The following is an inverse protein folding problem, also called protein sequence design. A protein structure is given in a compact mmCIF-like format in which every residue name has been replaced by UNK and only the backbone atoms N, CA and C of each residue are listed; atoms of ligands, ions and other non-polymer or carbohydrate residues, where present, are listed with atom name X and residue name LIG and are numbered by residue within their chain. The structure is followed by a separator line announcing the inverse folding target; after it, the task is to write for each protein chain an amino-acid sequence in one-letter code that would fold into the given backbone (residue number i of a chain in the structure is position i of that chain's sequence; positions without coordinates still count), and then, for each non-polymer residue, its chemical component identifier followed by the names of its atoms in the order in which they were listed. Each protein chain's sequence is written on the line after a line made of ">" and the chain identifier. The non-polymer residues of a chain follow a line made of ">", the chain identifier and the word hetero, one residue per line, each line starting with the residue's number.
data_IF_808254606742
#
_entry.id   IF_808254606742
#
_cell.length_a   1.000
_cell.length_b   1.000
_cell.length_c   1.000
_cell.angle_alpha   90.00
_cell.angle_beta   90.00
_cell.angle_gamma   90.00
#
_symmetry.space_group_name_H-M   'P 1'
#
loop_
_entity.id
_entity.type
_entity.pdbx_description
1 polymer ?
#
# COMPACT_ATOMS: atom_id res chain seq x y z
N UNK A 1 23.28 -20.05 19.63
CA UNK A 1 22.46 -19.80 18.47
C UNK A 1 22.87 -19.56 17.46
N UNK A 2 23.21 -20.53 16.89
CA UNK A 2 23.64 -20.53 15.38
C UNK A 2 23.32 -19.34 14.72
N UNK A 3 24.22 -18.84 14.06
CA UNK A 3 23.84 -17.61 12.89
C UNK A 3 22.90 -17.93 11.73
N UNK A 4 22.07 -17.53 11.59
CA UNK A 4 21.26 -17.57 10.53
C UNK A 4 22.06 -17.44 9.26
N UNK A 5 22.50 -16.35 8.99
CA UNK A 5 23.25 -15.66 8.16
C UNK A 5 24.92 -15.93 7.82
N UNK A 6 25.41 -16.18 7.49
CA UNK A 6 27.25 -15.88 6.68
C UNK A 6 27.27 -14.58 5.84
N UNK A 7 26.45 -14.00 4.88
CA UNK A 7 26.61 -12.86 4.47
C UNK A 7 25.28 -11.83 3.95
N UNK A 8 25.11 -11.11 3.84
CA UNK A 8 24.19 -10.32 2.99
C UNK A 8 24.45 -9.57 2.09
N UNK A 9 22.84 -9.09 1.21
CA UNK A 9 23.12 -8.26 0.25
C UNK A 9 22.34 -7.39 0.28
N UNK A 10 22.69 -5.61 0.13
CA UNK A 10 22.13 -4.76 0.05
C UNK A 10 20.78 -4.39 -1.35
N UNK A 11 20.14 -4.53 -1.54
CA UNK A 11 19.49 -4.73 -2.77
C UNK A 11 19.01 -3.35 -3.06
N UNK A 12 19.51 -2.32 -3.80
CA UNK A 12 18.78 -0.99 -3.59
C UNK A 12 19.11 -0.25 -5.35
N UNK A 13 18.97 0.88 -4.93
CA UNK A 13 19.38 1.77 -6.57
C UNK A 13 20.32 2.96 -6.38
N UNK A 14 20.90 3.46 -7.39
CA UNK A 14 21.44 4.68 -7.03
C UNK A 14 20.05 5.52 -6.52
N UNK A 15 21.08 6.45 -5.54
CA UNK A 15 20.26 8.08 -4.35
C UNK A 15 19.14 7.52 -3.91
N UNK A 16 18.97 5.96 -3.34
CA UNK A 16 17.92 5.53 -2.39
C UNK A 16 18.44 5.56 -1.11
N UNK A 17 19.35 6.06 -0.44
CA UNK A 17 19.72 6.04 0.59
C UNK A 17 21.01 5.22 1.04
N UNK A 18 21.26 3.81 -0.10
CA UNK A 18 22.24 2.99 -0.29
C UNK A 18 23.58 3.31 1.15
N UNK A 19 23.87 4.57 0.77
CA UNK A 19 25.49 4.48 1.38
C UNK A 19 25.07 5.17 2.70
N UNK A 20 23.89 5.75 3.01
CA UNK A 20 23.88 6.15 4.60
C UNK A 20 23.68 4.24 5.22
N UNK A 21 22.83 3.77 4.83
CA UNK A 21 22.43 2.18 5.33
C UNK A 21 23.83 1.58 5.48
N UNK A 22 24.81 1.90 4.44
CA UNK A 22 26.08 0.98 4.32
C UNK A 22 26.65 1.66 5.33
N UNK A 23 26.69 2.88 5.71
CA UNK A 23 27.44 3.63 6.89
C UNK A 23 27.39 3.05 8.42
N UNK A 24 25.55 3.26 8.56
CA UNK A 24 25.27 2.96 9.51
C UNK A 24 25.13 0.87 10.38
N UNK A 25 25.70 0.52 8.89
CA UNK A 25 25.42 -1.35 8.53
C UNK A 25 27.45 -1.66 9.18
N UNK A 26 28.10 -0.51 8.88
CA UNK A 26 29.22 -0.83 8.92
C UNK A 26 29.80 -0.32 10.54
N UNK A 27 28.64 0.40 11.19
CA UNK A 27 29.19 1.17 12.64
C UNK A 27 28.27 0.36 13.32
N UNK A 28 28.00 -0.79 13.38
CA UNK A 28 27.40 -1.85 13.78
C UNK A 28 28.84 -3.26 13.66
N UNK A 29 28.85 -3.33 15.57
CA UNK A 29 29.53 -4.41 15.34
C UNK A 29 29.58 -6.29 14.82
N UNK A 30 30.62 -6.20 14.34
CA UNK A 30 29.89 -7.81 13.96
C UNK A 30 29.17 -7.33 12.12
N UNK A 31 29.64 -6.53 11.55
CA UNK A 31 28.76 -6.47 9.79
C UNK A 31 29.99 -5.76 9.40
N UNK A 32 29.98 -6.19 7.70
CA UNK A 32 31.22 -5.23 7.16
C UNK A 32 30.15 -5.67 6.32
N UNK A 33 30.04 -4.35 5.32
CA UNK A 33 29.26 -3.41 4.16
C UNK A 33 30.80 -3.12 3.14
N UNK A 34 30.60 -3.87 2.44
CA UNK A 34 31.92 -3.62 1.19
C UNK A 34 31.49 -2.61 0.00
N UNK A 35 30.55 -2.11 0.16
CA UNK A 35 30.26 -1.03 -0.96
C UNK A 35 29.23 -2.10 -2.32
N UNK A 36 29.76 -1.65 -3.71
CA UNK A 36 29.31 -1.93 -4.65
C UNK A 36 30.35 -2.65 -5.21
N UNK A 37 30.30 -4.24 -4.65
CA UNK A 37 31.44 -5.37 -4.72
C UNK A 37 31.48 -5.30 -6.21
N UNK A 38 30.16 -5.59 -6.92
CA UNK A 38 30.17 -6.05 -8.24
C UNK A 38 29.83 -4.96 -9.08
N UNK A 39 29.86 -3.45 -9.01
CA UNK A 39 30.10 -2.77 -9.88
C UNK A 39 30.56 -2.68 -11.05
N UNK A 40 30.37 -2.67 -12.45
CA UNK A 40 31.23 -2.85 -13.48
C UNK A 40 32.54 -2.28 -13.86
N UNK A 41 32.46 -1.05 -13.02
CA UNK A 41 33.80 -0.40 -13.06
C UNK A 41 35.17 -0.31 -11.97
N UNK A 42 34.53 -0.75 -10.85
CA UNK A 42 35.43 -0.27 -9.72
C UNK A 42 34.72 -2.03 -8.80
N UNK A 43 35.45 -2.37 -7.70
CA UNK A 43 35.20 -3.16 -6.79
C UNK A 43 35.13 -2.54 -5.05
N UNK A 44 33.47 -1.90 -5.22
CA UNK A 44 33.01 -1.69 -3.60
C UNK A 44 33.45 -0.66 -3.33
N UNK A 45 34.28 0.65 -3.98
CA UNK A 45 34.29 2.10 -4.62
C UNK A 45 35.66 2.24 -5.41
N UNK A 46 34.97 3.21 -5.60
CA UNK A 46 35.40 4.12 -6.93
C UNK A 46 36.55 4.57 -6.83
N UNK A 47 37.24 3.98 -7.90
CA UNK A 47 38.66 3.65 -8.10
C UNK A 47 39.59 2.34 -7.81
N UNK A 48 38.89 1.86 -7.43
CA UNK A 48 39.34 0.60 -6.30
C UNK A 48 39.29 -0.98 -7.33
N UNK A 49 40.48 -1.35 -7.96
CA UNK A 49 40.71 -2.27 -9.13
C UNK A 49 40.66 -3.40 -8.34
N UNK A 50 41.18 -3.97 -6.88
CA UNK A 50 41.17 -5.06 -6.54
C UNK A 50 41.14 -5.00 -4.81
N UNK A 51 40.80 -6.17 -4.36
CA UNK A 51 39.57 -6.17 -2.96
C UNK A 51 40.19 -7.94 -2.72
N UNK A 52 40.29 -7.88 -1.51
CA UNK A 52 40.65 -9.67 -1.02
C UNK A 52 41.20 -10.19 -1.54
N UNK A 53 42.64 -9.59 -2.63
CA UNK A 53 43.14 -10.48 -3.14
C UNK A 53 42.66 -10.77 -4.53
N UNK A 54 41.23 -10.30 -4.81
CA UNK A 54 41.01 -10.54 -6.87
C UNK A 54 40.83 -8.79 -7.08
N UNK A 55 41.12 -9.21 -7.97
CA UNK A 55 41.48 -7.93 -8.95
C UNK A 55 40.20 -7.86 -9.68
N UNK A 56 39.51 -6.58 -10.61
CA UNK A 56 38.84 -6.75 -11.36
C UNK A 56 39.11 -7.20 -12.71
N UNK A 57 39.85 -7.69 -13.15
CA UNK A 57 40.03 -9.08 -14.54
C UNK A 57 39.92 -10.48 -14.20
N UNK A 58 40.00 -10.40 -12.48
CA UNK A 58 39.88 -11.98 -11.63
C UNK A 58 38.20 -11.84 -11.83
N UNK A 59 37.67 -10.64 -11.21
CA UNK A 59 36.51 -10.83 -10.81
C UNK A 59 35.58 -11.08 -12.09
N UNK A 60 35.89 -10.12 -13.01
CA UNK A 60 34.96 -10.27 -14.64
C UNK A 60 34.71 -11.50 -15.14
N UNK A 61 36.16 -12.73 -14.90
CA UNK A 61 36.31 -13.94 -15.35
C UNK A 61 35.25 -15.04 -14.54
N UNK A 62 35.30 -14.88 -12.51
CA UNK A 62 34.81 -15.49 -12.00
C UNK A 62 34.28 -14.81 -10.39
N UNK A 63 32.90 -14.19 -10.73
CA UNK A 63 32.38 -13.14 -9.55
C UNK A 63 31.94 -13.63 -8.39
N UNK A 64 31.92 -15.04 -8.42
CA UNK A 64 31.78 -15.92 -7.36
C UNK A 64 33.69 -16.09 -6.53
N UNK A 65 34.08 -15.86 -7.00
CA UNK A 65 35.71 -16.08 -7.02
C UNK A 65 35.71 -14.84 -5.28
N UNK A 66 35.20 -13.89 -5.65
CA UNK A 66 35.16 -12.56 -5.09
C UNK A 66 34.01 -12.74 -3.94
N UNK A 67 32.88 -13.44 -4.11
CA UNK A 67 31.85 -13.33 -2.97
C UNK A 67 32.29 -14.40 -2.36
N UNK A 68 33.23 -15.19 -2.30
CA UNK A 68 33.96 -16.49 -1.48
C UNK A 68 34.86 -15.50 -0.61
N UNK A 69 35.85 -14.98 -1.50
CA UNK A 69 37.26 -14.25 -0.38
C UNK A 69 36.20 -13.42 0.16
N UNK A 70 35.38 -12.07 -0.25
CA UNK A 70 34.61 -11.31 0.83
C UNK A 70 34.29 -11.90 2.07
N UNK A 71 33.46 -13.67 1.68
CA UNK A 71 33.44 -14.20 2.99
C UNK A 71 33.89 -14.48 3.97
N UNK A 72 35.15 -14.96 3.54
CA UNK A 72 36.31 -15.77 4.01
C UNK A 72 36.99 -14.69 5.30
N UNK A 73 37.17 -13.37 4.58
CA UNK A 73 38.27 -12.30 4.95
C UNK A 73 37.79 -11.20 5.61
N UNK A 74 35.90 -11.17 5.80
CA UNK A 74 35.53 -10.10 6.43
C UNK A 74 35.53 -10.98 8.17
N UNK A 75 35.31 -9.54 8.79
CA UNK A 75 35.26 -9.72 10.28
C UNK A 75 33.76 -9.30 10.63
N UNK A 76 32.92 -10.79 10.91
CA UNK A 76 31.45 -11.14 11.23
C UNK A 76 31.27 -11.24 9.83
N UNK A 77 29.45 -10.42 9.56
CA UNK A 77 28.96 -11.12 8.95
C UNK A 77 28.97 -10.13 7.08
N UNK A 78 29.63 -11.00 5.98
CA UNK A 78 29.75 -9.64 5.15
C UNK A 78 28.80 -9.91 4.22
N UNK A 79 28.58 -8.34 3.71
CA UNK A 79 27.56 -8.02 2.84
C UNK A 79 28.03 -7.24 1.98
N UNK A 80 27.53 -6.80 1.22
CA UNK A 80 27.93 -5.30 -0.16
C UNK A 80 26.27 -5.01 -0.78
N UNK A 81 26.68 -3.73 -0.93
CA UNK A 81 25.40 -2.85 -2.20
C UNK A 81 25.40 -3.89 -3.55
N UNK A 82 24.25 -3.89 -4.18
CA UNK A 82 23.68 -4.77 -5.26
C UNK A 82 22.40 -3.56 -6.38
N UNK A 83 23.31 -3.36 -7.21
CA UNK A 83 22.00 -2.40 -8.21
C UNK A 83 21.18 -3.03 -9.46
N UNK A 84 20.52 -2.72 -10.04
CA UNK A 84 20.26 -3.28 -11.11
C UNK A 84 21.05 -3.80 -12.39
N UNK A 85 22.15 -2.58 -12.24
CA UNK A 85 23.20 -2.48 -13.40
C UNK A 85 24.76 -2.99 -12.99
N UNK A 86 24.35 -4.08 -12.02
CA UNK A 86 25.40 -4.58 -11.13
C UNK A 86 26.06 -6.10 -11.99
N UNK A 87 26.96 -6.97 -11.89
CA UNK A 87 26.86 -8.00 -12.60
C UNK A 87 26.23 -8.87 -12.04
N UNK A 88 25.40 -9.53 -13.35
CA UNK A 88 23.61 -10.35 -13.10
C UNK A 88 24.02 -11.40 -12.92
N UNK A 89 25.40 -11.65 -13.16
CA UNK A 89 25.70 -13.33 -12.85
C UNK A 89 25.82 -13.46 -11.22
N UNK A 90 25.79 -12.78 -10.42
CA UNK A 90 25.61 -12.58 -8.98
C UNK A 90 24.67 -12.97 -8.08
N UNK A 91 23.63 -12.11 -8.90
CA UNK A 91 22.23 -11.97 -8.26
C UNK A 91 21.12 -13.18 -8.27
N UNK A 92 21.08 -13.86 -9.28
CA UNK A 92 20.68 -15.73 -8.94
C UNK A 92 21.14 -16.38 -7.73
N UNK A 93 22.76 -16.17 -7.80
CA UNK A 93 23.46 -16.93 -6.82
C UNK A 93 22.91 -16.04 -5.42
N UNK A 94 23.19 -15.04 -4.93
CA UNK A 94 22.79 -14.52 -3.66
C UNK A 94 21.33 -14.53 -3.44
N UNK A 95 20.20 -14.60 -4.50
CA UNK A 95 18.71 -14.95 -4.28
C UNK A 95 18.61 -16.06 -4.08
N UNK A 96 19.06 -17.24 -4.46
CA UNK A 96 19.29 -18.81 -4.40
C UNK A 96 19.67 -19.06 -3.01
N UNK A 97 20.44 -18.32 -2.88
CA UNK A 97 21.44 -19.07 -1.28
C UNK A 97 20.93 -18.50 -0.12
N UNK A 98 20.11 -19.25 0.72
CA UNK A 98 19.50 -18.99 2.47
C UNK A 98 20.38 -18.86 3.32
N UNK A 99 21.78 -18.85 3.63
CA UNK A 99 22.55 -18.51 4.25
C UNK A 99 23.17 -16.87 3.60
N UNK A 100 22.70 -16.24 3.04
CA UNK A 100 22.35 -15.32 2.63
C UNK A 100 21.48 -14.49 2.63
N UNK A 101 21.25 -13.06 3.51
CA UNK A 101 20.36 -12.50 3.85
C UNK A 101 20.45 -11.57 3.05
N UNK A 102 18.83 -10.94 3.17
CA UNK A 102 18.33 -10.31 1.76
C UNK A 102 18.08 -8.99 2.11
N UNK A 103 18.42 -7.79 1.97
CA UNK A 103 18.03 -6.43 2.47
C UNK A 103 17.50 -5.68 1.04
N UNK A 104 16.13 -5.19 1.29
CA UNK A 104 15.61 -4.34 -0.19
C UNK A 104 15.74 -2.79 0.73
N UNK A 105 16.54 -2.19 0.04
CA UNK A 105 16.33 -0.40 0.14
C UNK A 105 15.39 0.03 -1.08
N UNK A 106 14.02 0.62 -0.52
CA UNK A 106 13.25 1.29 -1.63
C UNK A 106 13.07 2.75 -1.07
N UNK A 107 12.98 3.88 -2.08
CA UNK A 107 12.74 5.01 -1.90
C UNK A 107 11.75 5.49 -3.01
N UNK A 108 11.18 6.64 -3.13
CA UNK A 108 10.15 7.06 -3.90
C UNK A 108 11.14 7.25 -4.92
N UNK A 109 10.61 6.82 -5.87
CA UNK A 109 11.17 6.86 -7.44
C UNK A 109 11.40 8.21 -8.31
N UNK A 110 10.13 9.20 -7.85
CA UNK A 110 10.78 10.47 -8.63
C UNK A 110 11.67 11.55 -7.46
N UNK A 111 11.45 11.12 -6.19
CA UNK A 111 12.74 12.37 -5.61
C UNK A 111 14.28 10.93 -5.50
N UNK A 112 14.20 9.72 -5.65
CA UNK A 112 15.54 9.27 -6.43
C UNK A 112 15.87 9.95 -7.91
N UNK A 113 15.07 10.20 -8.95
CA UNK A 113 15.14 10.45 -10.06
C UNK A 113 15.53 12.21 -10.15
N UNK A 114 15.16 12.85 -9.49
CA UNK A 114 15.22 14.22 -9.36
C UNK A 114 16.76 14.34 -8.47
N UNK A 115 16.70 13.83 -7.28
CA UNK A 115 18.33 13.55 -6.21
C UNK A 115 19.58 13.24 -7.68
N UNK A 116 19.00 12.27 -8.61
CA UNK A 116 19.78 11.88 -9.82
C UNK A 116 19.98 13.30 -10.79
N UNK A 117 19.47 13.98 -11.40
CA UNK A 117 19.33 14.77 -12.08
C UNK A 117 19.90 16.04 -11.60
N UNK A 118 19.73 16.30 -10.72
CA UNK A 118 20.48 17.23 -9.59
C UNK A 118 21.87 17.11 -9.49
N UNK A 119 22.35 16.12 -8.82
CA UNK A 119 23.50 15.27 -9.11
C UNK A 119 24.58 14.97 -10.49
N UNK A 120 23.87 14.73 -11.24
CA UNK A 120 24.19 15.13 -12.70
C UNK A 120 24.56 16.25 -13.41
N UNK A 121 23.64 17.02 -13.13
CA UNK A 121 24.22 18.63 -13.23
C UNK A 121 24.87 19.61 -12.44
N UNK A 122 25.37 19.07 -11.07
CA UNK A 122 26.14 19.88 -10.57
C UNK A 122 27.64 19.07 -10.33
N UNK A 123 27.72 17.84 -10.71
CA UNK A 123 28.50 17.02 -10.69
C UNK A 123 29.64 16.63 -9.48
N UNK A 124 28.46 16.80 -8.22
CA UNK A 124 28.63 16.28 -6.76
C UNK A 124 28.11 15.09 -6.71
N UNK A 125 29.14 13.66 -6.24
CA UNK A 125 28.46 12.32 -6.48
C UNK A 125 28.59 12.55 -4.21
N UNK A 126 29.33 12.84 -4.09
CA UNK A 126 29.22 13.56 -2.43
C UNK A 126 28.92 14.58 -1.76
N UNK A 127 28.14 14.21 -0.42
CA UNK A 127 27.89 15.70 0.03
C UNK A 127 28.76 16.21 1.03
N UNK A 128 29.41 17.18 0.54
CA UNK A 128 30.85 17.58 1.33
C UNK A 128 30.43 19.56 1.66
N UNK A 129 29.51 19.72 0.65
CA UNK A 129 29.56 21.05 0.88
C UNK A 129 27.80 21.59 0.55
N UNK A 130 27.13 21.68 1.82
CA UNK A 130 25.21 21.77 1.59
C UNK A 130 25.27 23.26 1.04
N UNK A 131 26.26 23.98 1.12
CA UNK A 131 26.02 25.50 0.84
C UNK A 131 25.55 25.71 -0.74
N UNK A 132 26.24 25.21 -1.66
CA UNK A 132 25.77 25.24 -2.97
C UNK A 132 24.92 24.70 -3.83
N UNK A 133 24.19 23.08 -3.29
CA UNK A 133 22.92 22.78 -3.41
C UNK A 133 21.90 23.25 -3.41
N UNK A 134 21.56 24.03 -2.31
CA UNK A 134 20.19 24.88 -2.55
C UNK A 134 20.31 25.71 -3.75
N UNK A 135 20.68 26.15 -4.51
CA UNK A 135 20.34 26.62 -5.81
C UNK A 135 20.05 26.05 -7.40
N UNK A 136 20.71 24.19 -7.08
CA UNK A 136 20.79 23.78 -8.58
C UNK A 136 19.24 23.12 -8.37
N UNK A 137 18.63 23.46 -9.09
CA UNK A 137 17.39 22.22 -9.76
C UNK A 137 17.72 21.52 -11.09
N UNK A 138 16.79 20.35 -11.10
CA UNK A 138 16.74 19.65 -12.06
C UNK A 138 15.77 20.07 -13.25
N UNK A 139 16.36 19.69 -14.33
CA UNK A 139 15.32 19.41 -15.23
C UNK A 139 14.31 18.14 -15.47
N UNK A 140 13.22 18.12 -15.24
CA UNK A 140 12.41 16.96 -15.16
C UNK A 140 12.29 16.22 -16.93
N UNK A 141 12.10 14.66 -17.17
CA UNK A 141 12.10 14.42 -18.65
C UNK A 141 11.06 13.55 -18.10
N UNK A 142 10.27 13.42 -18.72
CA UNK A 142 9.03 12.74 -18.83
C UNK A 142 9.49 11.28 -19.11
N UNK A 143 9.67 11.39 -20.25
CA UNK A 143 10.46 10.39 -21.21
C UNK A 143 11.20 9.47 -20.08
N UNK A 144 12.41 10.06 -19.74
CA UNK A 144 13.44 9.05 -19.22
C UNK A 144 13.09 9.19 -17.90
N UNK A 145 12.31 9.89 -16.96
CA UNK A 145 11.97 9.29 -15.62
C UNK A 145 10.84 7.94 -16.15
N UNK A 146 10.00 7.97 -17.24
CA UNK A 146 9.36 6.36 -17.28
C UNK A 146 9.84 5.69 -18.17
N UNK A 147 11.19 5.70 -18.55
CA UNK A 147 12.30 4.96 -18.72
C UNK A 147 12.88 3.95 -17.37
N UNK A 148 13.27 5.16 -16.32
CA UNK A 148 14.05 4.80 -15.52
C UNK A 148 13.08 3.84 -14.45
N UNK A 149 11.66 4.61 -14.51
CA UNK A 149 10.50 3.50 -13.88
C UNK A 149 10.14 2.18 -13.96
N UNK A 150 10.21 2.04 -15.49
CA UNK A 150 10.20 0.77 -16.01
C UNK A 150 11.26 0.01 -15.72
N UNK A 151 12.48 0.20 -15.74
CA UNK A 151 13.56 -0.36 -15.14
C UNK A 151 14.05 -0.81 -13.77
N UNK A 152 13.53 0.21 -13.17
CA UNK A 152 13.13 0.25 -11.47
C UNK A 152 12.04 -1.06 -11.37
N UNK A 153 10.77 -0.82 -11.63
CA UNK A 153 10.08 -2.48 -11.83
C UNK A 153 10.77 -3.26 -12.03
N UNK A 154 11.28 -3.76 -13.26
CA UNK A 154 11.70 -4.59 -14.10
C UNK A 154 12.57 -5.59 -13.08
N UNK A 155 13.28 -4.63 -12.16
CA UNK A 155 14.10 -5.26 -11.30
C UNK A 155 13.68 -5.74 -10.25
N UNK A 156 12.54 -5.06 -9.29
CA UNK A 156 12.02 -5.24 -8.18
C UNK A 156 11.19 -6.43 -8.54
N UNK A 157 10.29 -7.24 -9.86
CA UNK A 157 9.71 -7.76 -9.96
C UNK A 157 10.90 -9.17 -10.31
N UNK A 158 12.06 -8.74 -10.76
CA UNK A 158 12.92 -10.18 -10.47
C UNK A 158 13.54 -10.68 -8.88
N UNK A 159 13.42 -9.33 -8.01
CA UNK A 159 13.77 -9.57 -6.94
C UNK A 159 12.52 -10.14 -6.01
N UNK A 160 11.43 -10.01 -6.20
CA UNK A 160 9.87 -11.02 -5.85
C UNK A 160 9.90 -12.29 -7.00
N UNK A 161 9.73 -12.16 -7.73
CA UNK A 161 10.66 -13.91 -8.36
C UNK A 161 11.30 -14.72 -7.78
N UNK A 162 12.50 -13.96 -7.51
CA UNK A 162 13.46 -14.79 -7.17
C UNK A 162 13.62 -15.30 -5.82
N UNK A 163 12.72 -14.37 -4.48
CA UNK A 163 12.63 -14.61 -3.51
C UNK A 163 11.21 -15.80 -2.98
N UNK A 164 10.52 -15.65 -3.98
CA UNK A 164 9.84 -16.29 -4.03
C UNK A 164 10.15 -17.54 -4.63
N UNK A 165 10.43 -18.01 -5.58
CA UNK A 165 11.32 -19.00 -6.27
C UNK A 165 11.84 -20.06 -5.01
N UNK A 166 13.05 -19.09 -4.45
CA UNK A 166 13.45 -19.74 -3.79
C UNK A 166 12.96 -20.00 -2.33
N UNK A 167 11.89 -19.92 -2.27
CA UNK A 167 11.17 -20.00 -0.82
C UNK A 167 11.53 -18.50 0.27
N UNK A 168 12.04 -17.74 -0.07
CA UNK A 168 12.99 -17.05 0.62
C UNK A 168 11.93 -15.75 0.91
N UNK A 169 12.43 -14.91 2.46
CA UNK A 169 11.90 -13.12 2.20
C UNK A 169 13.07 -11.88 2.75
N UNK A 170 12.78 -11.19 2.64
CA UNK A 170 14.48 -10.15 2.43
C UNK A 170 12.86 -8.76 3.74
N UNK A 171 14.65 -8.17 4.08
CA UNK A 171 14.02 -6.72 5.33
C UNK A 171 13.76 -6.10 4.44
N UNK A 172 12.69 -5.29 4.56
CA UNK A 172 12.26 -4.33 3.74
C UNK A 172 12.32 -2.98 4.75
N UNK A 173 13.09 -2.24 4.16
CA UNK A 173 13.69 -0.77 4.54
C UNK A 173 13.12 0.14 3.27
N UNK A 174 12.63 1.27 4.26
CA UNK A 174 12.85 2.85 3.10
C UNK A 174 13.88 3.35 3.69
N UNK A 175 13.70 4.61 2.59
CA UNK A 175 15.01 5.73 2.82
C UNK A 175 14.22 6.74 4.05
N UNK A 176 13.10 6.53 4.51
CA UNK A 176 12.69 7.52 5.81
C UNK A 176 13.23 7.33 7.06
N UNK A 177 12.91 5.30 6.94
CA UNK A 177 13.05 4.74 7.84
C UNK A 177 14.99 4.43 8.54
N UNK A 178 15.59 4.53 7.56
CA UNK A 178 17.05 4.62 7.88
C UNK A 178 18.01 5.32 8.62
N UNK A 179 16.97 6.50 9.14
CA UNK A 179 17.13 7.25 10.06
C UNK A 179 16.75 6.96 11.78
N UNK A 180 15.96 5.94 11.42
CA UNK A 180 14.98 5.55 12.80
C UNK A 180 16.19 4.18 13.53
N UNK A 181 16.90 4.95 14.80
CA UNK A 181 17.42 3.42 15.56
C UNK A 181 16.90 2.31 15.59
N UNK A 182 15.92 2.01 16.58
CA UNK A 182 14.38 0.62 16.58
C UNK A 182 14.71 0.01 15.31
N UNK A 183 14.48 0.85 14.12
CA UNK A 183 14.73 -0.30 12.23
C UNK A 183 15.91 -0.76 12.03
N UNK A 184 17.14 0.03 12.52
CA UNK A 184 18.20 -0.08 12.31
C UNK A 184 18.12 -1.59 13.39
N UNK A 185 18.14 -1.16 14.67
CA UNK A 185 18.12 -2.42 15.60
C UNK A 185 17.10 -3.62 15.12
N UNK A 186 16.14 -3.63 14.21
CA UNK A 186 15.64 -4.40 13.93
C UNK A 186 16.47 -5.52 12.97
N UNK A 187 17.01 -4.55 11.63
CA UNK A 187 18.09 -4.51 10.80
C UNK A 187 18.96 -6.05 11.31
N UNK A 188 19.47 -4.89 12.57
CA UNK A 188 20.73 -6.39 12.90
C UNK A 188 20.45 -7.21 13.94
N UNK A 189 19.25 -7.67 14.75
CA UNK A 189 18.59 -8.67 14.43
C UNK A 189 17.83 -9.60 13.70
N UNK A 190 17.76 -9.55 12.33
CA UNK A 190 17.50 -9.68 11.32
C UNK A 190 18.93 -10.23 10.78
N UNK A 191 20.45 -9.80 10.81
CA UNK A 191 21.32 -10.48 10.37
C UNK A 191 21.40 -11.55 11.58
N UNK A 192 21.09 -11.45 12.29
CA UNK A 192 21.67 -12.44 13.73
C UNK A 192 22.62 -12.02 14.53
N UNK A 193 23.30 -10.72 14.26
CA UNK A 193 24.17 -9.96 15.21
C UNK A 193 23.60 -9.18 16.33
N UNK A 194 25.02 -9.41 17.02
CA UNK A 194 24.41 -8.82 18.41
C UNK A 194 24.45 -7.40 19.01
N UNK A 195 24.56 -7.11 17.65
CA UNK A 195 25.83 -5.38 17.69
C UNK A 195 24.35 -4.68 17.92
N UNK A 196 24.03 -3.41 18.54
CA UNK A 196 23.35 -2.22 18.29
C UNK A 196 23.62 -1.33 18.35
N UNK A 197 22.96 -0.20 17.53
CA UNK A 197 23.32 1.18 17.64
C UNK A 197 22.75 1.83 18.88
N UNK A 198 23.38 2.97 19.06
CA UNK A 198 22.89 3.86 19.87
C UNK A 198 22.07 5.00 19.50
N UNK A 199 22.65 5.18 18.27
CA UNK A 199 22.22 6.44 17.46
C UNK A 199 22.78 6.25 16.23
N UNK A 200 22.00 6.86 14.64
CA UNK A 200 21.96 6.70 13.73
C UNK A 200 23.55 6.82 13.05
N UNK A 201 24.11 7.01 12.27
CA UNK A 201 25.25 8.25 11.63
C UNK A 201 25.20 9.61 12.06
N UNK A 202 25.89 10.35 12.48
CA UNK A 202 25.23 11.53 12.47
C UNK A 202 26.13 12.21 11.48
N UNK A 203 27.24 12.00 10.63
CA UNK A 203 27.92 12.64 9.88
C UNK A 203 26.93 12.77 8.61
N UNK A 204 25.92 12.20 8.40
CA UNK A 204 24.48 12.20 7.09
C UNK A 204 23.33 12.66 7.72
N UNK A 205 23.14 14.20 7.71
CA UNK A 205 22.35 14.47 8.31
C UNK A 205 21.37 14.81 6.95
N UNK A 206 20.23 14.37 7.10
CA UNK A 206 18.76 14.37 6.59
C UNK A 206 18.58 16.08 6.19
N UNK A 207 19.52 16.01 4.36
CA UNK A 207 19.15 17.31 3.52
C UNK A 207 18.19 17.08 2.85
N UNK A 208 17.38 18.37 3.07
CA UNK A 208 16.46 18.61 2.38
C UNK A 208 14.74 18.57 2.41
N UNK A 209 14.41 19.15 3.45
CA UNK A 209 13.10 19.41 3.62
C UNK A 209 12.34 20.12 2.63
N UNK A 210 12.97 20.56 1.56
CA UNK A 210 12.00 21.40 0.30
C UNK A 210 10.94 20.64 -0.31
N UNK A 211 10.09 20.86 -0.71
CA UNK A 211 8.98 20.41 -1.26
C UNK A 211 9.73 19.68 -3.11
N UNK A 212 9.19 18.93 -3.30
CA UNK A 212 10.19 18.04 -4.78
C UNK A 212 9.82 19.11 -5.81
N UNK A 213 8.45 20.14 -5.89
CA UNK A 213 8.50 21.07 -6.50
C UNK A 213 9.18 22.37 -6.87
N UNK A 214 10.03 22.15 -5.62
CA UNK A 214 10.68 23.35 -5.76
C UNK A 214 12.35 23.23 -6.27
N UNK A 215 12.62 21.91 -6.61
CA UNK A 215 14.21 21.19 -7.17
C UNK A 215 14.18 20.67 -8.14
N UNK A 216 12.36 21.25 -9.04
CA UNK A 216 12.54 21.15 -10.23
C UNK A 216 12.17 21.89 -11.45
N UNK A 217 12.92 22.44 -12.90
CA UNK A 217 12.44 23.62 -13.22
C UNK A 217 11.37 23.81 -13.89
N UNK A 218 10.64 22.55 -14.13
CA UNK A 218 9.46 22.17 -14.75
C UNK A 218 8.18 21.72 -13.93
N UNK A 219 8.32 22.19 -13.07
CA UNK A 219 7.22 21.31 -11.88
C UNK A 219 5.80 20.55 -12.20
N UNK A 220 5.04 21.73 -13.48
CA UNK A 220 4.01 21.41 -13.97
C UNK A 220 4.17 20.15 -14.86
N UNK A 221 4.60 20.02 -15.33
CA UNK A 221 5.67 18.98 -16.62
C UNK A 221 5.41 17.61 -15.71
N UNK A 222 6.28 18.11 -14.67
CA UNK A 222 6.30 16.98 -13.70
C UNK A 222 5.05 16.33 -13.20
N UNK A 223 4.19 17.33 -12.76
CA UNK A 223 2.80 16.68 -12.15
C UNK A 223 2.05 16.06 -13.15
N UNK A 224 2.08 16.92 -14.43
CA UNK A 224 1.49 15.80 -15.67
C UNK A 224 1.82 14.61 -16.02
N UNK A 225 2.91 14.54 -16.04
CA UNK A 225 3.40 13.06 -16.27
C UNK A 225 3.18 11.94 -15.22
N UNK A 226 3.78 12.37 -13.93
CA UNK A 226 3.22 11.46 -12.59
C UNK A 226 1.95 11.23 -12.58
N UNK A 227 0.63 12.37 -13.03
CA UNK A 227 -0.66 11.64 -13.00
C UNK A 227 -1.27 10.50 -14.14
N UNK A 228 -0.18 10.75 -14.98
CA UNK A 228 -0.18 9.86 -16.03
C UNK A 228 0.22 8.16 -16.00
N UNK A 229 1.01 7.97 -15.00
CA UNK A 229 2.06 7.27 -14.92
C UNK A 229 1.18 6.59 -13.49
N UNK A 230 0.74 7.59 -12.52
CA UNK A 230 0.29 6.99 -11.06
C UNK A 230 -1.39 6.19 -11.54
N UNK A 231 -1.35 6.22 -12.76
CA UNK A 231 -2.88 5.81 -13.39
C UNK A 231 -2.25 4.33 -13.65
N UNK A 232 -0.83 3.84 -13.95
CA UNK A 232 -0.70 2.73 -14.23
C UNK A 232 0.31 2.33 -13.19
N UNK A 233 0.06 3.13 -11.41
CA UNK A 233 0.87 2.27 -10.52
C UNK A 233 0.30 2.92 -9.34
N UNK A 234 -1.01 2.76 -8.93
CA UNK A 234 -1.62 2.93 -7.94
C UNK A 234 -1.72 1.21 -7.52
N UNK A 235 -1.14 -0.34 -8.44
CA UNK A 235 -0.89 -1.05 -8.47
C UNK A 235 -0.34 -1.69 -7.24
N UNK A 236 0.88 -1.12 -6.46
CA UNK A 236 1.83 -1.26 -5.96
C UNK A 236 2.65 -0.42 -5.06
N UNK A 237 1.91 0.95 -4.57
CA UNK A 237 1.77 0.83 -2.17
C UNK A 237 1.22 -0.43 -2.18
N UNK A 238 1.82 -0.76 -1.05
CA UNK A 238 1.92 -1.90 -0.36
C UNK A 238 -0.08 -1.11 -0.22
N UNK A 239 -1.11 -2.05 -0.50
CA UNK A 239 -2.68 -1.39 -0.19
C UNK A 239 -2.28 -2.22 1.49
N UNK A 240 -2.21 -1.38 2.62
CA UNK A 240 -1.93 -1.93 4.09
C UNK A 240 -3.48 -2.28 4.27
N UNK A 241 -4.70 -2.05 3.87
CA UNK A 241 -5.95 -2.21 4.09
C UNK A 241 -6.09 -4.18 3.50
N UNK A 242 -6.22 -4.99 4.99
CA UNK A 242 -6.37 -5.97 4.82
C UNK A 242 -6.99 -7.03 3.75
N UNK A 243 -6.90 -7.79 3.06
CA UNK A 243 -7.65 -8.55 2.38
C UNK A 243 -8.97 -9.05 2.70
N UNK A 244 -10.18 -9.23 2.30
CA UNK A 244 -11.42 -9.39 2.58
C UNK A 244 -11.32 -10.87 1.99
N UNK A 245 -12.24 -11.39 3.00
CA UNK A 245 -12.73 -12.96 2.13
C UNK A 245 -13.92 -12.65 1.44
N UNK A 246 -14.34 -13.47 0.62
CA UNK A 246 -15.70 -13.37 -0.47
C UNK A 246 -16.64 -13.17 0.69
N UNK A 247 -16.71 -13.68 1.64
CA UNK A 247 -17.97 -12.87 2.67
C UNK A 247 -19.54 -13.76 1.77
N UNK A 248 -18.96 -14.90 1.38
CA UNK A 248 -20.35 -16.03 0.53
C UNK A 248 -21.26 -16.38 1.77
N UNK A 249 -21.46 -16.49 3.03
CA UNK A 249 -22.73 -16.49 3.82
C UNK A 249 -23.61 -15.28 4.06
N UNK A 250 -23.15 -14.00 3.23
CA UNK A 250 -24.09 -12.94 3.27
C UNK A 250 -24.78 -12.51 2.20
N UNK A 251 -24.28 -13.71 0.91
CA UNK A 251 -25.35 -13.14 -0.14
C UNK A 251 -26.37 -13.80 -0.22
N UNK A 252 -27.43 -13.24 -0.49
CA UNK A 252 -28.69 -13.16 -0.81
C UNK A 252 -29.05 -13.84 -2.40
N UNK A 253 -29.86 -14.72 -2.71
CA UNK A 253 -30.42 -15.29 -4.06
C UNK A 253 -32.05 -15.53 -4.15
N UNK A 254 -32.49 -14.94 -5.12
CA UNK A 254 -34.23 -14.75 -5.50
C UNK A 254 -34.23 -15.33 -7.07
N UNK A 255 -34.82 -15.71 -7.73
CA UNK A 255 -35.55 -15.93 -9.56
C UNK A 255 -34.45 -15.58 -10.38
N UNK A 256 -33.04 -15.71 -9.89
CA UNK A 256 -32.11 -15.69 -10.92
C UNK A 256 -31.52 -14.81 -9.96
N UNK A 257 -31.50 -13.74 -9.19
CA UNK A 257 -30.80 -12.59 -8.85
C UNK A 257 -29.56 -12.91 -7.61
N UNK A 258 -28.66 -12.66 -7.67
CA UNK A 258 -27.78 -12.97 -6.75
C UNK A 258 -26.88 -11.97 -6.09
N UNK A 259 -27.30 -11.41 -5.27
CA UNK A 259 -26.82 -10.23 -4.25
C UNK A 259 -25.81 -10.53 -3.68
N UNK A 260 -24.45 -9.66 -3.77
CA UNK A 260 -23.26 -9.60 -3.19
C UNK A 260 -23.47 -8.67 -2.28
N UNK A 261 -24.01 -8.42 -0.71
CA UNK A 261 -23.94 -7.33 -0.22
C UNK A 261 -22.77 -6.63 -0.04
N UNK A 262 -22.56 -4.64 -0.44
CA UNK A 262 -21.10 -4.56 0.46
C UNK A 262 -22.15 -3.86 1.97
N UNK A 263 -21.28 -4.26 3.06
CA UNK A 263 -22.03 -3.92 4.10
C UNK A 263 -21.81 -2.48 4.47
N UNK A 264 -23.17 -1.79 4.98
CA UNK A 264 -23.60 0.06 5.07
C UNK A 264 -24.03 0.11 3.65
N UNK A 265 -24.31 -0.41 2.58
CA UNK A 265 -25.13 0.05 1.47
C UNK A 265 -26.09 -0.04 1.86
N UNK A 266 -28.08 -0.26 0.73
CA UNK A 266 -29.04 -0.22 0.89
C UNK A 266 -29.43 -1.86 1.13
N UNK A 267 -28.65 -2.73 2.05
CA UNK A 267 -28.83 -3.68 2.29
C UNK A 267 -30.46 -4.21 2.80
N UNK A 268 -31.26 -3.86 2.96
CA UNK A 268 -32.65 -4.43 3.71
C UNK A 268 -33.54 -3.97 2.82
N UNK A 269 -33.47 -2.59 1.63
CA UNK A 269 -33.77 -2.14 0.25
C UNK A 269 -33.92 -3.70 -0.60
N UNK A 270 -32.57 -3.67 -0.80
CA UNK A 270 -32.55 -4.77 -1.89
C UNK A 270 -32.75 -5.97 -1.65
N UNK A 271 -32.49 -6.67 0.02
CA UNK A 271 -33.50 -7.51 0.15
C UNK A 271 -34.79 -7.83 0.25
N UNK A 272 -35.36 -6.80 0.64
CA UNK A 272 -36.84 -7.19 0.38
C UNK A 272 -37.29 -6.64 -1.56
N UNK A 273 -36.44 -5.95 -1.96
CA UNK A 273 -36.58 -6.20 -3.44
C UNK A 273 -36.28 -7.76 -3.95
N UNK A 274 -35.52 -8.24 -3.51
CA UNK A 274 -35.00 -9.43 -3.87
C UNK A 274 -36.19 -10.51 -3.43
N UNK A 275 -36.98 -10.42 -2.60
CA UNK A 275 -38.16 -10.82 -2.40
C UNK A 275 -39.03 -10.89 -2.97
N UNK A 276 -39.18 -9.92 -3.77
CA UNK A 276 -40.27 -9.61 -5.05
C UNK A 276 -39.93 -10.71 -6.17
N UNK A 277 -39.22 -11.60 -6.55
CA UNK A 277 -38.89 -12.69 -6.88
C UNK A 277 -38.86 -14.23 -6.83
N UNK A 278 -39.32 -13.87 -5.09
CA UNK A 278 -39.98 -15.59 -4.39
C UNK A 278 -38.73 -15.51 -3.10
N UNK A 279 -38.86 -16.67 -2.61
CA UNK A 279 -38.42 -17.27 -1.51
C UNK A 279 -36.71 -16.85 -1.52
N UNK A 280 -36.41 -15.96 -0.64
CA UNK A 280 -35.22 -15.65 -1.03
C UNK A 280 -33.91 -17.16 -0.07
N UNK A 281 -33.04 -17.11 -0.48
CA UNK A 281 -32.04 -18.00 -0.10
C UNK A 281 -31.00 -17.47 0.38
N UNK A 282 -30.43 -17.63 1.70
CA UNK A 282 -29.30 -17.02 2.33
C UNK A 282 -28.38 -18.08 2.85
N UNK A 283 -27.59 -17.52 3.42
CA UNK A 283 -26.58 -18.80 4.56
C UNK A 283 -25.50 -19.25 3.66
N UNK A 284 -25.04 -19.16 1.97
CA UNK A 284 -24.71 -19.99 1.58
C UNK A 284 -23.16 -20.43 2.20
N UNK A 285 -22.82 -21.65 1.40
CA UNK A 285 -21.26 -21.75 1.74
C UNK A 285 -20.73 -21.90 0.12
N UNK A 286 -19.40 -21.92 0.05
CA UNK A 286 -19.38 -22.37 -1.38
C UNK A 286 -19.82 -23.33 -2.26
N UNK A 287 -20.22 -24.53 -1.69
CA UNK A 287 -20.56 -26.00 -2.63
C UNK A 287 -22.32 -25.07 -2.82
N UNK A 288 -22.88 -24.80 -1.57
CA UNK A 288 -24.34 -24.21 -2.06
C UNK A 288 -24.59 -23.67 -2.96
N UNK A 289 -23.74 -22.67 -2.77
CA UNK A 289 -23.78 -21.26 -3.84
C UNK A 289 -23.57 -21.98 -5.63
N UNK A 290 -22.49 -22.44 -5.67
CA UNK A 290 -22.31 -23.57 -7.07
C UNK A 290 -23.40 -24.09 -7.41
N UNK A 291 -24.15 -24.64 -6.57
CA UNK A 291 -25.63 -25.81 -6.87
C UNK A 291 -26.74 -25.05 -6.56
N UNK A 292 -26.62 -23.78 -5.89
CA UNK A 292 -27.80 -22.73 -6.80
C UNK A 292 -27.60 -22.20 -8.16
N UNK A 293 -26.27 -21.82 -8.16
CA UNK A 293 -25.87 -20.76 -9.79
C UNK A 293 -26.29 -21.98 -10.66
N UNK A 294 -25.92 -23.46 -10.80
CA UNK A 294 -26.16 -24.69 -11.72
C UNK A 294 -27.60 -24.50 -11.80
N UNK A 295 -28.28 -24.66 -11.17
CA UNK A 295 -30.24 -24.74 -11.10
C UNK A 295 -30.61 -23.52 -11.69
N UNK A 296 -29.84 -22.15 -11.42
CA UNK A 296 -30.94 -20.88 -11.98
C UNK A 296 -29.59 -20.51 -13.17
N UNK A 297 -29.89 -21.32 -14.09
CA UNK A 297 -29.60 -20.59 -15.77
C UNK A 297 -30.29 -20.04 -16.31
N UNK A 298 -30.40 -18.55 -16.88
CA UNK A 298 -29.19 -17.39 -16.33
C UNK A 298 -29.76 -17.09 -15.33
N UNK A 299 -28.15 -17.36 -14.30
CA UNK A 299 -28.23 -15.80 -13.28
C UNK A 299 -27.46 -14.63 -13.46
N UNK A 300 -27.81 -13.76 -12.62
CA UNK A 300 -26.61 -12.70 -12.81
C UNK A 300 -26.12 -12.28 -11.27
N UNK A 301 -25.30 -12.08 -11.06
CA UNK A 301 -25.18 -11.57 -9.57
C UNK A 301 -24.45 -9.88 -9.29
N UNK A 302 -24.63 -9.28 -8.67
CA UNK A 302 -24.61 -7.87 -8.45
C UNK A 302 -24.63 -7.29 -7.18
N UNK A 303 -24.05 -6.16 -7.17
CA UNK A 303 -23.63 -5.32 -5.66
C UNK A 303 -24.11 -3.84 -5.91
N UNK A 304 -24.63 -3.44 -4.75
CA UNK A 304 -24.79 -2.07 -4.60
C UNK A 304 -24.04 -1.24 -4.08
N UNK A 305 -23.46 -0.19 -4.35
CA UNK A 305 -22.28 1.16 -4.09
C UNK A 305 -23.44 2.00 -3.25
N UNK A 306 -22.96 2.97 -2.55
CA UNK A 306 -23.09 4.24 -1.74
C UNK A 306 -22.30 4.71 -1.79
N UNK A 307 -22.81 5.92 -1.47
CA UNK A 307 -21.43 7.21 -1.58
C UNK A 307 -20.68 6.78 -0.68
N UNK A 308 -19.48 7.01 -0.34
CA UNK A 308 -18.42 7.17 0.62
C UNK A 308 -19.16 7.99 2.22
N UNK A 309 -19.17 9.09 1.60
CA UNK A 309 -19.88 9.73 3.10
C UNK A 309 -20.66 9.54 3.39
N UNK A 310 -21.99 9.02 2.90
CA UNK A 310 -22.97 8.46 3.18
C UNK A 310 -23.45 7.18 3.94
N UNK A 311 -22.25 6.09 3.53
CA UNK A 311 -22.00 4.77 3.93
C UNK A 311 -21.29 5.07 5.21
N UNK A 312 -20.19 6.07 5.22
CA UNK A 312 -19.57 6.16 6.88
C UNK A 312 -20.62 6.57 7.99
N UNK A 313 -21.38 7.63 6.90
CA UNK A 313 -22.06 8.46 8.13
C UNK A 313 -23.44 7.69 8.88
N UNK A 314 -24.13 6.86 8.16
CA UNK A 314 -25.18 6.07 8.03
C UNK A 314 -24.50 4.90 9.30
N UNK A 315 -23.26 3.95 9.33
CA UNK A 315 -22.17 3.59 9.85
C UNK A 315 -22.01 3.64 11.29
N UNK A 316 -21.57 5.49 11.32
CA UNK A 316 -21.28 5.98 12.21
C UNK A 316 -22.57 5.64 13.30
N UNK A 317 -23.60 6.78 12.89
CA UNK A 317 -24.91 6.59 13.63
C UNK A 317 -25.67 5.39 13.78
N UNK A 318 -25.48 4.31 13.11
CA UNK A 318 -26.43 2.76 13.66
C UNK A 318 -25.23 1.91 14.32
N UNK A 319 -23.88 2.04 14.59
CA UNK A 319 -23.33 1.01 15.18
C UNK A 319 -22.09 1.80 15.98
N UNK A 320 -21.78 3.00 16.12
CA UNK A 320 -21.03 3.76 16.86
C UNK A 320 -21.85 4.81 17.67
N UNK A 321 -22.21 5.79 17.34
CA UNK A 321 -22.97 5.80 18.42
C UNK A 321 -24.33 5.32 18.99
N UNK A 322 -25.30 4.18 18.60
CA UNK A 322 -25.85 3.48 19.07
C UNK A 322 -25.20 2.48 20.04
N UNK A 323 -24.01 2.49 20.27
CA UNK A 323 -23.33 1.40 20.74
C UNK A 323 -23.00 -0.06 20.54
N UNK A 324 -23.90 -0.22 18.75
CA UNK A 324 -23.53 -1.77 18.36
C UNK A 324 -22.36 -2.51 18.17
N UNK A 325 -21.36 -1.40 18.06
CA UNK A 325 -19.91 -2.30 17.98
C UNK A 325 -19.69 -1.14 19.34
N UNK A 326 -19.27 -2.24 20.67
CA UNK A 326 -18.88 -1.46 21.54
C UNK A 326 -17.22 -1.59 22.02
N UNK A 327 -16.61 -2.61 21.45
CA UNK A 327 -14.64 -2.74 21.23
C UNK A 327 -14.71 -1.62 20.76
N UNK A 328 -15.08 -1.53 18.60
CA UNK A 328 -14.67 -0.08 18.18
C UNK A 328 -14.68 0.59 19.17
N UNK A 329 -16.09 1.40 19.29
CA UNK A 329 -16.72 2.17 20.28
C UNK A 329 -15.72 2.57 21.43
N UNK A 330 -15.23 1.56 22.33
CA UNK A 330 -14.41 2.07 23.38
C UNK A 330 -13.03 2.20 22.67
N UNK A 331 -12.31 1.65 21.86
CA UNK A 331 -11.22 2.00 21.13
C UNK A 331 -11.04 3.75 20.88
N UNK A 332 -11.83 3.96 20.01
CA UNK A 332 -12.25 5.15 19.65
C UNK A 332 -12.04 6.22 20.91
N UNK A 333 -12.74 6.20 21.89
CA UNK A 333 -12.87 6.52 23.14
C UNK A 333 -11.37 6.96 23.80
N UNK A 334 -11.02 5.81 24.37
CA UNK A 334 -9.88 5.54 24.95
C UNK A 334 -8.17 5.55 24.22
N UNK A 335 -8.30 5.29 22.90
CA UNK A 335 -7.08 5.27 22.37
C UNK A 335 -7.07 6.36 21.10
N UNK A 336 -8.22 7.23 20.70
CA UNK A 336 -8.15 7.92 19.72
C UNK A 336 -8.75 9.35 20.33
N UNK A 337 -9.09 9.43 21.34
CA UNK A 337 -9.88 10.17 22.22
C UNK A 337 -11.34 10.99 21.36
N UNK A 338 -12.05 10.08 20.54
CA UNK A 338 -13.17 11.04 20.26
C UNK A 338 -13.76 11.07 21.16
N UNK A 339 -14.81 12.55 21.04
CA UNK A 339 -15.86 12.82 22.39
C UNK A 339 -17.08 12.10 21.80
N UNK A 340 -17.92 11.22 22.15
CA UNK A 340 -18.84 10.28 22.07
C UNK A 340 -19.49 10.10 23.27
N UNK A 341 -20.93 10.34 23.16
CA UNK A 341 -21.39 10.47 24.64
C UNK A 341 -22.19 9.18 24.79
N UNK A 342 -22.99 8.70 26.00
CA UNK A 342 -23.16 7.41 26.30
C UNK A 342 -24.38 7.24 25.04
N UNK A 343 -24.05 5.85 24.41
CA UNK A 343 -25.22 5.57 23.52
C UNK A 343 -26.64 5.98 23.51
N UNK A 344 -27.33 5.94 22.57
CA UNK A 344 -28.34 6.37 22.34
C UNK A 344 -28.53 7.91 22.86
N UNK A 345 -27.70 8.66 23.06
CA UNK A 345 -27.81 10.21 23.70
C UNK A 345 -27.93 11.12 22.47
N UNK A 346 -29.00 11.87 21.79
CA UNK A 346 -28.85 12.84 20.82
C UNK A 346 -27.28 14.07 21.29
N UNK A 347 -27.02 14.19 19.82
CA UNK A 347 -25.93 15.22 20.12
C UNK A 347 -26.56 16.26 19.51
N UNK A 348 -25.91 17.32 19.56
CA UNK A 348 -26.35 18.95 18.72
C UNK A 348 -26.33 18.45 17.61
N UNK A 349 -26.28 18.73 16.54
CA UNK A 349 -25.75 19.17 14.96
C UNK A 349 -24.47 19.30 15.32
N UNK A 350 -23.84 20.33 15.75
CA UNK A 350 -22.71 20.84 16.29
C UNK A 350 -21.75 20.12 16.39
N UNK A 351 -21.83 19.56 17.30
CA UNK A 351 -21.32 18.16 18.12
C UNK A 351 -20.71 16.65 17.01
N UNK A 352 -22.28 16.66 16.66
CA UNK A 352 -22.54 15.70 15.39
C UNK A 352 -21.40 15.87 14.75
N UNK A 353 -21.39 16.75 13.85
CA UNK A 353 -20.66 17.14 12.80
C UNK A 353 -19.13 16.92 13.56
N UNK A 354 -18.48 17.31 14.35
CA UNK A 354 -17.51 17.00 14.96
C UNK A 354 -16.93 16.38 14.93
N UNK A 355 -17.53 15.11 16.17
CA UNK A 355 -17.83 13.59 15.67
C UNK A 355 -17.17 13.07 14.67
N UNK A 356 -18.54 13.23 13.65
CA UNK A 356 -18.18 12.59 12.51
C UNK A 356 -17.14 12.88 11.74
N UNK A 357 -16.44 14.15 11.49
CA UNK A 357 -15.28 14.25 11.30
C UNK A 357 -13.90 13.60 11.57
N UNK A 358 -14.21 13.89 13.17
CA UNK A 358 -13.09 12.99 14.36
C UNK A 358 -13.09 11.50 13.72
N UNK A 359 -14.32 10.79 13.64
CA UNK A 359 -14.27 9.39 12.99
C UNK A 359 -13.76 9.09 11.29
N UNK A 360 -13.92 10.02 11.02
CA UNK A 360 -13.28 10.02 9.35
C UNK A 360 -12.03 10.09 9.42
N UNK A 361 -11.37 10.72 9.71
CA UNK A 361 -9.91 11.00 10.44
C UNK A 361 -9.41 10.05 11.47
N UNK A 362 -10.45 8.85 12.13
CA UNK A 362 -9.49 8.09 12.43
C UNK A 362 -9.51 6.88 11.44
N UNK A 363 -10.79 6.83 10.45
CA UNK A 363 -10.86 5.81 9.68
C UNK A 363 -10.02 5.75 8.54
N UNK A 364 -9.43 6.77 8.23
CA UNK A 364 -7.97 7.32 7.03
C UNK A 364 -7.00 6.30 7.86
N UNK A 365 -6.67 6.35 9.08
CA UNK A 365 -5.84 5.62 9.88
C UNK A 365 -5.94 4.69 9.86
N UNK A 366 -7.38 3.81 10.05
CA UNK A 366 -7.84 2.43 10.10
C UNK A 366 -7.98 1.64 8.48
N UNK A 367 -8.45 2.17 7.87
CA UNK A 367 -8.35 1.43 6.23
C UNK A 367 -6.72 1.47 6.12
N UNK A 368 -5.66 2.02 6.05
CA UNK A 368 -4.61 2.15 5.71
C UNK A 368 -3.98 1.03 6.84
N UNK A 369 -4.46 0.20 7.60
CA UNK A 369 -3.69 -0.01 8.28
C UNK A 369 -3.26 0.04 9.92
N UNK A 370 -3.16 1.65 9.86
CA UNK A 370 -2.35 2.05 10.78
C UNK A 370 -3.32 2.20 12.29
N UNK A 371 -3.60 1.45 12.78
CA UNK A 371 -4.76 1.42 14.20
C UNK A 371 -4.45 0.10 14.88
N UNK A 372 -4.56 -0.11 16.07
CA UNK A 372 -4.83 -1.17 16.56
C UNK A 372 -6.05 -1.81 16.38
N UNK A 373 -7.26 -1.21 16.05
CA UNK A 373 -8.43 -1.52 16.17
C UNK A 373 -8.78 -2.53 14.65
N UNK A 374 -9.41 -3.78 14.69
CA UNK A 374 -10.52 -4.19 13.24
C UNK A 374 -11.13 -3.25 12.26
N UNK A 375 -10.27 -3.31 11.19
CA UNK A 375 -11.57 -2.91 9.89
C UNK A 375 -12.76 -3.58 9.63
N UNK A 376 -14.15 -2.85 10.46
CA UNK A 376 -15.31 -3.70 10.22
C UNK A 376 -15.42 -3.74 9.02
N UNK A 377 -16.49 -4.68 8.28
CA UNK A 377 -17.00 -4.26 6.92
C UNK A 377 -17.27 -3.32 6.38
N UNK A 378 -18.42 -2.80 7.90
CA UNK A 378 -19.19 -1.60 7.38
C UNK A 378 -18.22 -0.25 7.12
N UNK A 379 -17.18 -0.31 7.68
CA UNK A 379 -16.14 0.73 7.63
C UNK A 379 -15.00 0.78 6.52
N UNK A 380 -15.09 -0.65 5.44
CA UNK A 380 -14.49 -1.52 4.89
C UNK A 380 -14.08 -0.36 3.39
N UNK A 381 -12.94 -0.21 2.56
CA UNK A 381 -13.40 0.46 1.86
C UNK A 381 -14.41 -0.49 0.71
N UNK A 382 -15.48 0.05 -0.15
CA UNK A 382 -15.70 -1.05 -0.90
C UNK A 382 -14.89 -1.42 -1.92
N UNK A 383 -14.12 -0.72 -2.39
CA UNK A 383 -13.20 -1.61 -3.07
C UNK A 383 -12.60 -2.59 -2.87
N UNK A 384 -12.08 -2.77 -1.88
CA UNK A 384 -11.96 -3.78 -0.84
C UNK A 384 -12.05 -4.95 -0.16
N UNK A 385 -14.12 -4.34 -0.70
CA UNK A 385 -15.22 -5.57 -0.35
C UNK A 385 -15.52 -6.12 -1.36
N UNK A 386 -14.93 -5.61 -2.78
CA UNK A 386 -15.71 -5.93 -4.19
C UNK A 386 -14.16 -6.85 -4.47
N UNK A 387 -13.02 -6.30 -3.93
CA UNK A 387 -11.55 -7.48 -4.50
C UNK A 387 -11.94 -8.82 -3.84
N UNK A 388 -12.29 -8.92 -2.36
CA UNK A 388 -12.94 -9.82 -1.65
C UNK A 388 -13.79 -10.95 -2.50
N UNK A 389 -14.71 -10.10 -3.12
CA UNK A 389 -16.18 -11.21 -3.49
C UNK A 389 -15.05 -12.11 -4.87
N UNK A 390 -14.08 -11.48 -5.66
CA UNK A 390 -13.47 -11.52 -6.66
C UNK A 390 -12.66 -13.16 -6.55
N UNK A 391 -12.34 -13.38 -5.57
CA UNK A 391 -11.82 -14.25 -5.43
C UNK A 391 -12.70 -16.15 -4.84
N UNK A 392 -13.72 -15.85 -5.27
CA UNK A 392 -14.93 -16.46 -5.87
C UNK A 392 -15.27 -15.85 -6.78
N UNK A 393 -15.77 -15.21 -7.25
CA UNK A 393 -16.60 -14.35 -8.53
C UNK A 393 -16.84 -12.94 -8.21
N UNK A 394 -16.20 -12.26 -8.91
CA UNK A 394 -17.02 -10.63 -8.99
C UNK A 394 -18.10 -10.50 -9.49
N UNK A 395 -19.26 -9.59 -8.86
CA UNK A 395 -20.20 -9.64 -9.18
C UNK A 395 -20.54 -8.75 -11.31
N UNK A 396 -21.60 -9.42 -11.84
CA UNK A 396 -21.81 -9.21 -13.03
C UNK A 396 -22.38 -7.83 -13.07
N UNK A 397 -22.69 -7.26 -12.29
CA UNK A 397 -23.21 -5.64 -12.40
C UNK A 397 -22.90 -5.01 -10.72
N UNK A 398 -22.64 -3.57 -11.08
CA UNK A 398 -21.79 -3.00 -9.83
C UNK A 398 -23.27 -2.00 -9.84
N UNK A 399 -24.02 -1.53 -9.10
CA UNK A 399 -24.68 -0.45 -9.21
C UNK A 399 -24.51 0.60 -8.15
N UNK A 400 -25.35 1.68 -8.31
CA UNK A 400 -25.49 2.70 -7.65
C UNK A 400 -26.40 3.10 -6.64
N UNK A 401 -26.46 2.96 -5.59
CA UNK A 401 -27.62 3.76 -4.98
C UNK A 401 -28.59 4.65 -5.29
N UNK A 402 -27.98 5.96 -6.50
CA UNK A 402 -28.98 7.05 -6.49
C UNK A 402 -29.53 6.63 -7.63
N UNK A 403 -29.28 5.94 -8.55
CA UNK A 403 -29.61 5.20 -9.66
C UNK A 403 -30.28 3.99 -9.79
N UNK A 404 -30.97 3.53 -8.59
CA UNK A 404 -30.88 2.02 -8.06
C UNK A 404 -32.29 1.40 -9.11
N UNK A 405 -33.47 1.81 -9.00
CA UNK A 405 -34.12 1.31 -9.91
C UNK A 405 -33.89 1.13 -11.50
N UNK A 406 -32.92 1.99 -11.71
CA UNK A 406 -32.30 1.71 -13.45
C UNK A 406 -31.45 0.53 -13.64
N UNK A 407 -31.05 0.39 -12.26
CA UNK A 407 -29.79 -0.55 -12.24
C UNK A 407 -30.77 -2.14 -12.09
N UNK A 408 -31.63 -2.74 -11.11
CA UNK A 408 -32.50 -2.89 -10.92
C UNK A 408 -33.34 -4.04 -11.75
N UNK A 409 -33.84 -2.59 -12.82
CA UNK A 409 -34.91 -2.81 -13.66
C UNK A 409 -33.94 -3.45 -15.01
N UNK A 410 -33.05 -2.99 -15.08
CA UNK A 410 -31.65 -4.03 -15.93
C UNK A 410 -31.52 -5.08 -15.67
N UNK A 411 -31.49 -5.66 -14.52
CA UNK A 411 -31.33 -6.56 -13.79
C UNK A 411 -32.32 -7.57 -13.64
N UNK A 412 -33.25 -6.77 -13.52
CA UNK A 412 -34.73 -8.03 -13.92
C UNK A 412 -34.72 -8.16 -15.37
N UNK A 413 -34.90 -7.91 -16.30
CA UNK A 413 -34.79 -8.01 -17.67
C UNK A 413 -33.54 -8.98 -18.26
N UNK A 414 -32.61 -8.49 -17.30
CA UNK A 414 -31.66 -10.08 -17.89
C UNK A 414 -31.40 -11.05 -17.41
N UNK A 415 -32.87 -11.41 -16.52
CA UNK A 415 -32.93 -12.52 -15.67
C UNK A 415 -34.28 -13.16 -16.16
N UNK A 416 -34.91 -12.41 -17.40
CA UNK A 416 -36.13 -12.46 -17.70
C UNK A 416 -37.67 -12.35 -16.82
N UNK A 417 -37.52 -11.58 -15.89
CA UNK A 417 -38.76 -11.52 -14.63
C UNK A 417 -39.21 -10.29 -15.13
N UNK A 418 -40.35 -9.99 -14.41
CA UNK A 418 -40.52 -8.68 -14.24
C UNK A 418 -40.55 -8.07 -13.28
N UNK A 419 -39.61 -6.75 -12.90
CA UNK A 419 -38.98 -6.35 -12.26
C UNK A 419 -39.87 -5.50 -10.98
N UNK A 420 -39.28 -5.59 -9.55
CA UNK A 420 -40.44 -5.76 -8.25
C UNK A 420 -40.44 -4.37 -8.11
N UNK A 421 -41.11 -3.80 -7.74
CA UNK A 421 -41.19 -2.83 -6.88
C UNK A 421 -40.19 -2.31 -6.17
N UNK A 422 -39.13 -1.66 -6.07
CA UNK A 422 -38.39 -1.06 -4.83
C UNK A 422 -39.05 -0.53 -3.65
N UNK A 423 -39.03 -0.65 -2.68
CA UNK A 423 -39.49 -0.10 -1.45
C UNK A 423 -38.75 0.99 -1.00
N UNK A 424 -39.86 1.94 -0.67
CA UNK A 424 -39.49 3.53 -0.23
C UNK A 424 -38.64 3.37 1.12
N UNK A 425 -37.12 2.87 1.67
CA UNK A 425 -36.79 3.00 3.03
C UNK A 425 -35.57 4.34 3.19
N UNK A 426 -36.25 4.56 3.82
CA UNK A 426 -35.39 5.62 4.26
C UNK A 426 -34.51 5.01 5.08
N UNK A 427 -33.38 5.88 4.64
CA UNK A 427 -32.25 5.80 5.93
C UNK A 427 -32.58 7.04 6.87
N UNK A 428 -32.85 6.78 8.33
CA UNK A 428 -32.96 7.78 9.00
C UNK A 428 -31.91 8.72 9.48
N UNK A 429 -30.46 8.66 9.34
CA UNK A 429 -29.48 9.39 9.23
C UNK A 429 -28.89 10.32 8.30
N UNK A 430 -29.94 10.56 6.88
CA UNK A 430 -29.94 10.75 5.48
C UNK A 430 -29.93 12.47 5.80
N UNK A 431 -31.10 12.84 7.05
CA UNK A 431 -31.43 14.04 7.10
C UNK A 431 -30.38 15.16 7.95
N UNK A 432 -30.15 13.98 8.69
CA UNK A 432 -29.12 14.71 9.44
C UNK A 432 -27.49 14.79 8.77
N UNK A 433 -27.21 14.01 7.92
CA UNK A 433 -25.98 13.82 7.27
C UNK A 433 -26.45 15.31 6.43
N UNK A 434 -27.26 15.55 6.15
CA UNK A 434 -27.34 16.98 4.94
C UNK A 434 -27.59 18.11 5.79
N UNK A 435 -27.25 17.99 6.98
CA UNK A 435 -27.15 19.68 7.88
C UNK A 435 -26.29 19.43 8.03
N UNK A 436 -25.56 18.38 8.09
CA UNK A 436 -23.74 18.53 8.85
C UNK A 436 -23.02 18.29 7.63
N UNK A 437 -23.25 18.03 6.51
CA UNK A 437 -22.31 18.24 5.25
C UNK A 437 -21.80 19.18 4.48
N UNK A 438 -20.71 19.39 4.62
CA UNK A 438 -19.69 20.70 3.96
C UNK A 438 -18.46 20.01 3.31
N UNK A 439 -17.76 21.18 2.56
CA UNK A 439 -16.47 20.80 2.13
C UNK A 439 -15.52 19.91 3.06
N UNK A 440 -15.41 20.26 4.41
CA UNK A 440 -14.42 19.51 5.15
C UNK A 440 -15.14 18.09 5.87
N UNK A 441 -16.04 18.00 5.66
CA UNK A 441 -16.80 16.51 5.88
C UNK A 441 -16.43 15.80 4.72
N UNK A 442 -16.39 16.53 3.33
CA UNK A 442 -16.29 15.59 1.91
C UNK A 442 -14.95 15.54 1.43
N UNK A 443 -14.24 16.45 2.46
CA UNK A 443 -12.41 16.32 1.94
C UNK A 443 -12.06 14.86 2.94
N UNK A 444 -12.70 15.13 4.37
CA UNK A 444 -12.18 14.20 5.48
C UNK A 444 -12.82 12.70 4.91
N UNK A 445 -14.11 12.53 4.51
CA UNK A 445 -14.41 11.39 3.52
C UNK A 445 -13.30 10.64 2.05
N UNK A 446 -12.79 11.71 1.64
CA UNK A 446 -12.15 11.48 0.67
C UNK A 446 -10.69 11.28 0.46
N UNK A 447 -10.38 11.64 1.73
CA UNK A 447 -9.25 10.96 2.42
C UNK A 447 -9.10 9.93 2.94
N UNK A 448 -9.99 9.30 3.96
CA UNK A 448 -10.38 8.02 3.87
C UNK A 448 -10.80 6.79 3.28
N UNK A 449 -11.50 7.75 1.94
CA UNK A 449 -11.64 6.30 1.26
C UNK A 449 -11.26 6.75 -0.26
N UNK A 450 -10.25 7.48 -0.71
CA UNK A 450 -9.59 7.74 -1.81
C UNK A 450 -9.86 7.18 -2.94
N UNK A 451 -9.27 5.47 -2.57
CA UNK A 451 -9.84 4.37 -3.01
C UNK A 451 -11.50 3.90 -4.16
N UNK A 452 -12.03 4.25 -3.28
CA UNK A 452 -13.30 4.35 -3.61
C UNK A 452 -14.03 5.40 -4.24
N UNK A 453 -13.70 6.98 -4.02
CA UNK A 453 -13.80 7.80 -5.64
C UNK A 453 -12.71 7.65 -6.50
N UNK A 454 -11.40 7.12 -6.66
CA UNK A 454 -11.01 6.89 -7.78
C UNK A 454 -11.17 5.56 -8.66
N UNK A 455 -11.59 4.92 -8.14
CA UNK A 455 -11.95 3.29 -8.31
C UNK A 455 -13.49 3.60 -9.39
N UNK A 456 -14.19 4.49 -8.42
CA UNK A 456 -15.79 4.16 -8.58
C UNK A 456 -16.22 5.81 -9.48
N UNK A 457 -15.28 6.39 -9.44
CA UNK A 457 -15.73 7.75 -9.84
C UNK A 457 -16.76 8.65 -9.16
N UNK A 458 -16.67 8.17 -7.38
CA UNK A 458 -17.62 9.15 -6.77
C UNK A 458 -17.32 10.87 -7.03
N UNK A 459 -18.03 11.34 -7.58
CA UNK A 459 -18.23 13.11 -7.15
C UNK A 459 -18.26 13.54 -5.64
N UNK A 460 -18.57 14.61 -5.21
CA UNK A 460 -19.12 15.49 -4.49
C UNK A 460 -20.44 14.63 -3.45
N UNK A 461 -20.60 14.57 -2.24
CA UNK A 461 -22.01 13.50 -2.10
C UNK A 461 -23.37 14.42 -2.76
N UNK A 462 -23.74 15.57 -3.22
CA UNK A 462 -24.39 16.11 -3.17
C UNK A 462 -24.47 17.20 -4.52
N UNK A 463 -23.46 16.39 -5.52
CA UNK A 463 -22.99 17.03 -6.57
C UNK A 463 -23.84 16.02 -7.72
#
# INVERSE_FOLDING_TARGET
>A
MDQQFNSFVLLAEMRTGSNFLEANLNAMPGVACHGEAFNPHFIGKLNQDEAFGVTLAAREADPLLLLRKMRDHSDGIAGFRYFHDHDPRVLPVVLADPLCAKIILTRNPIESYVSWKIAQATGQWKLTDAKRLKTAKAHFDAAEFSAHLTQLQAFQLRLLHGLQTSGQTAFYIDYEDINDTDVLNGLARYLGVKGELAAPDGKLKKQNPEELSEKVENPEEMAAALSRLDRFNLARTPNFEPRRAPAIPSFLAAGGALYMPVRGGPEEQVAQWLAGFGRVTEDFTQKTLRQWMRKNTPHRSFTVLRHPVARAHAGFCSHILSGALPHIREGLIKSYKLNLPAPGTTLSVGDHRVAFIEFLRFLKLNVAGQTGLRIDPRFASQTAVLQGFAQFQGPDLVLREDSLPMGLGFLAAEIGAPCPALPGIADPSMDLLAQIYDDEVEAAARDAYTRDYLGYGFGNWRD
#
